data_IF_192307034730
#
_entry.id   IF_192307034730
#
_cell.length_a   1.000
_cell.length_b   1.000
_cell.length_c   1.000
_cell.angle_alpha   90.00
_cell.angle_beta   90.00
_cell.angle_gamma   90.00
#
_symmetry.space_group_name_H-M   'P 1'
#
loop_
_entity.id
_entity.type
_entity.pdbx_description
1 polymer ?
#
# COMPACT_ATOMS: atom_id res chain seq x y z
N UNK A 1 -27.48 5.51 -14.17
CA UNK A 1 -27.02 6.10 -13.64
C UNK A 1 -25.71 5.23 -12.90
N UNK A 2 -24.39 5.45 -13.03
CA UNK A 2 -23.45 4.86 -12.11
C UNK A 2 -22.81 5.99 -11.30
N UNK A 3 -23.47 5.33 -9.87
CA UNK A 3 -22.55 6.21 -8.91
C UNK A 3 -21.08 6.54 -8.98
N UNK A 4 -20.39 7.62 -8.63
CA UNK A 4 -19.45 7.26 -8.69
C UNK A 4 -18.56 6.58 -6.99
N UNK A 5 -18.12 5.65 -7.11
CA UNK A 5 -17.70 4.81 -6.09
C UNK A 5 -18.28 3.68 -5.77
N UNK A 6 -19.54 2.89 -6.37
CA UNK A 6 -20.22 2.05 -6.54
C UNK A 6 -19.06 1.23 -5.80
N UNK A 7 -19.19 -0.28 -5.17
CA UNK A 7 -18.45 -1.61 -4.86
C UNK A 7 -18.04 -2.12 -6.88
N UNK A 8 -19.26 -1.91 -7.69
CA UNK A 8 -18.82 -2.34 -8.87
C UNK A 8 -17.52 -1.91 -9.53
N UNK A 9 -17.77 -0.48 -9.62
CA UNK A 9 -17.10 0.43 -9.96
C UNK A 9 -15.58 0.05 -9.36
N UNK A 10 -14.99 -0.06 -8.33
CA UNK A 10 -13.83 0.18 -7.17
C UNK A 10 -13.20 -1.37 -7.99
N UNK A 11 -14.05 -2.51 -8.10
CA UNK A 11 -13.52 -3.95 -8.95
C UNK A 11 -13.36 -4.19 -10.11
N UNK A 12 -13.59 -3.22 -11.36
CA UNK A 12 -13.18 -2.78 -12.08
C UNK A 12 -12.14 -1.99 -12.28
N UNK A 13 -11.95 -0.74 -11.52
CA UNK A 13 -11.08 -0.07 -11.43
C UNK A 13 -9.35 -0.98 -10.71
N UNK A 14 -9.80 -1.86 -9.59
CA UNK A 14 -8.75 -2.52 -9.29
C UNK A 14 -8.36 -3.80 -10.41
N UNK A 15 -9.35 -4.53 -10.93
CA UNK A 15 -8.95 -5.29 -11.83
C UNK A 15 -8.14 -4.74 -13.32
N UNK A 16 -8.67 -3.41 -13.50
CA UNK A 16 -7.44 -2.89 -14.37
C UNK A 16 -6.40 -2.46 -14.17
N UNK A 17 -6.04 -1.82 -12.84
CA UNK A 17 -4.64 -1.37 -12.50
C UNK A 17 -4.13 -2.65 -12.00
N UNK A 18 -4.33 -3.64 -11.71
CA UNK A 18 -3.49 -4.97 -11.38
C UNK A 18 -2.98 -5.31 -12.81
N UNK A 19 -3.70 -5.41 -13.69
CA UNK A 19 -3.26 -6.10 -14.89
C UNK A 19 -2.23 -4.96 -15.48
N UNK A 20 -2.41 -3.58 -15.30
CA UNK A 20 -1.29 -2.47 -15.84
C UNK A 20 -0.21 -2.77 -14.81
N UNK A 21 -0.23 -2.80 -13.98
CA UNK A 21 1.15 -3.11 -12.51
C UNK A 21 1.93 -4.40 -13.00
N UNK A 22 1.06 -5.29 -13.88
CA UNK A 22 1.84 -6.88 -14.79
C UNK A 22 2.82 -6.42 -15.71
N UNK A 23 2.51 -5.16 -16.06
CA UNK A 23 3.36 -5.32 -17.39
C UNK A 23 4.97 -4.87 -17.33
N UNK A 24 5.75 -5.17 -18.06
CA UNK A 24 7.51 -5.16 -18.14
C UNK A 24 7.65 -3.68 -17.66
N UNK A 25 8.11 -3.91 -16.01
CA UNK A 25 8.40 -2.40 -15.30
C UNK A 25 9.53 -2.42 -14.48
N UNK A 26 10.30 -1.58 -14.21
CA UNK A 26 11.19 -2.03 -13.05
C UNK A 26 10.40 -1.90 -11.38
N UNK A 27 10.92 -2.93 -10.09
CA UNK A 27 10.01 -2.97 -8.79
C UNK A 27 9.78 -1.66 -8.43
N UNK A 28 10.82 -0.83 -8.13
CA UNK A 28 10.49 0.62 -7.64
C UNK A 28 9.17 1.59 -8.20
N UNK A 29 9.25 1.36 -10.04
CA UNK A 29 8.19 2.32 -10.76
C UNK A 29 6.94 1.77 -9.78
N UNK A 30 6.78 0.38 -10.22
CA UNK A 30 5.44 -0.42 -10.07
C UNK A 30 5.29 -0.01 -8.80
N UNK A 31 6.12 -0.07 -7.29
CA UNK A 31 5.19 0.28 -6.09
C UNK A 31 5.44 1.51 -6.02
N UNK A 32 5.46 2.67 -6.52
CA UNK A 32 5.33 4.26 -6.53
C UNK A 32 3.99 3.96 -7.33
N UNK A 33 4.08 3.18 -8.51
CA UNK A 33 2.58 3.37 -8.80
C UNK A 33 1.52 3.01 -8.21
N UNK A 34 1.80 1.31 -7.51
CA UNK A 34 0.88 1.35 -6.82
C UNK A 34 0.32 1.95 -5.45
N UNK A 35 0.88 2.63 -4.50
CA UNK A 35 1.25 3.41 -3.74
C UNK A 35 0.43 4.84 -4.22
N UNK A 36 0.84 5.51 -5.05
CA UNK A 36 0.07 6.70 -5.25
C UNK A 36 -1.15 6.15 -6.00
N UNK A 37 -1.58 5.38 -7.05
CA UNK A 37 -3.26 4.70 -7.17
C UNK A 37 -3.92 4.23 -5.47
N UNK A 38 -3.60 3.92 -5.08
CA UNK A 38 -3.99 3.70 -3.88
C UNK A 38 -4.76 4.97 -2.92
N UNK A 39 -3.86 6.46 -2.85
CA UNK A 39 -4.08 7.53 -2.16
C UNK A 39 -5.46 8.21 -3.45
N UNK A 40 -4.97 7.83 -4.59
CA UNK A 40 -5.91 8.13 -5.61
C UNK A 40 -7.26 7.75 -5.78
N UNK A 41 -7.80 6.19 -5.13
CA UNK A 41 -8.76 5.49 -5.35
C UNK A 41 -9.85 5.54 -4.39
N UNK A 42 -9.02 4.90 -3.01
CA UNK A 42 -9.53 5.00 -1.78
C UNK A 42 -9.63 6.04 -0.67
N UNK A 43 -11.63 6.31 -0.78
CA UNK A 43 -11.77 7.25 -0.68
C UNK A 43 -11.13 7.55 0.86
N UNK A 44 -10.90 8.46 1.69
CA UNK A 44 -9.89 8.80 2.86
C UNK A 44 -8.33 8.40 2.72
N UNK A 45 -7.75 7.87 1.60
CA UNK A 45 -6.35 7.62 2.27
C UNK A 45 -5.66 8.78 1.69
N UNK A 46 -4.81 9.74 2.99
CA UNK A 46 -4.24 10.60 2.47
C UNK A 46 -2.90 10.23 2.04
N UNK A 47 -2.27 9.07 2.56
CA UNK A 47 -1.63 8.71 2.25
C UNK A 47 -1.20 7.08 2.59
N UNK A 48 0.00 6.75 1.98
CA UNK A 48 -0.20 4.98 1.51
C UNK A 48 1.46 4.79 1.34
N UNK A 49 1.81 3.32 1.50
CA UNK A 49 3.43 3.01 1.59
C UNK A 49 3.09 1.57 1.65
N UNK A 50 4.11 1.11 1.57
CA UNK A 50 4.39 -0.60 1.39
C UNK A 50 5.70 -1.22 2.52
N UNK A 51 5.46 -1.91 2.81
CA UNK A 51 6.04 -2.17 4.38
C UNK A 51 6.38 -3.87 3.95
N UNK A 52 7.84 -3.89 3.76
CA UNK A 52 8.33 -6.14 3.09
C UNK A 52 8.70 -6.10 4.47
N UNK A 53 8.04 -6.91 5.23
CA UNK A 53 8.48 -7.75 6.67
C UNK A 53 9.02 -9.15 6.14
N UNK A 54 10.63 -9.27 6.49
CA UNK A 54 11.27 -10.75 6.08
C UNK A 54 11.83 -11.12 7.60
N UNK A 55 10.89 -12.52 8.25
CA UNK A 55 10.75 -13.43 8.59
C UNK A 55 10.33 -12.23 9.85
N UNK A 56 11.26 -11.93 11.48
CA UNK A 56 10.25 -11.06 12.75
C UNK A 56 11.53 -10.45 12.60
N UNK A 57 12.58 -9.80 12.16
CA UNK A 57 13.32 -8.74 12.24
C UNK A 57 14.03 -7.75 11.07
N UNK A 58 13.54 -8.04 10.07
CA UNK A 58 13.59 -6.73 8.49
C UNK A 58 12.76 -6.64 8.51
N UNK A 59 12.43 -5.44 8.93
CA UNK A 59 11.63 -4.07 8.42
C UNK A 59 11.76 -3.08 6.90
N UNK A 60 11.39 -3.10 6.01
CA UNK A 60 11.48 -2.51 4.72
C UNK A 60 10.12 -1.68 4.12
N UNK A 61 10.65 0.00 4.70
CA UNK A 61 9.23 0.33 4.05
C UNK A 61 9.27 1.00 2.60
N UNK A 62 8.59 1.35 1.84
CA UNK A 62 9.06 1.25 0.09
C UNK A 62 8.08 2.47 -0.01
N UNK A 63 8.49 3.52 -0.96
CA UNK A 63 7.39 3.37 -2.40
C UNK A 63 6.45 4.45 -1.32
N UNK A 64 6.22 5.14 -0.07
CA UNK A 64 5.95 6.15 0.80
C UNK A 64 5.31 7.29 -0.19
N UNK A 65 3.93 7.71 -0.30
CA UNK A 65 3.42 8.39 -0.67
C UNK A 65 3.88 10.31 0.10
N UNK A 66 4.75 10.05 1.38
CA UNK A 66 4.67 10.89 2.17
C UNK A 66 5.78 10.16 3.31
N UNK A 67 6.25 11.10 4.30
CA UNK A 67 6.87 10.63 5.00
C UNK A 67 6.49 9.99 6.37
N UNK A 68 5.11 9.84 6.32
CA UNK A 68 4.32 9.55 7.48
C UNK A 68 4.33 8.06 7.30
N UNK A 69 3.87 7.39 6.40
CA UNK A 69 4.07 5.46 6.30
C UNK A 69 5.03 4.92 6.79
N UNK A 70 6.54 5.94 6.40
CA UNK A 70 7.57 5.32 7.31
C UNK A 70 7.63 5.59 8.71
N UNK A 71 7.07 6.61 8.73
CA UNK A 71 7.11 6.77 10.15
C UNK A 71 6.25 5.83 11.18
N UNK A 72 4.94 5.41 10.51
CA UNK A 72 4.37 4.29 11.40
C UNK A 72 4.57 2.84 11.18
N UNK A 73 5.82 2.65 10.28
CA UNK A 73 5.83 1.54 10.14
C UNK A 73 7.26 1.25 11.00
N UNK A 74 8.22 2.57 11.33
CA UNK A 74 8.83 2.38 12.40
C UNK A 74 8.62 2.21 13.98
N UNK A 75 7.43 2.44 13.91
CA UNK A 75 6.55 2.57 15.37
C UNK A 75 5.63 0.92 15.69
N UNK A 76 5.66 0.67 14.21
CA UNK A 76 5.17 -0.98 14.71
C UNK A 76 6.18 -2.02 14.80
N UNK A 77 7.37 -1.75 13.82
CA UNK A 77 8.83 -2.24 14.16
C UNK A 77 9.15 -1.85 15.61
N UNK A 78 9.06 -1.21 16.50
CA UNK A 78 10.00 -0.93 17.52
C UNK A 78 8.85 -1.34 18.93
N UNK A 79 7.39 -1.77 18.52
CA UNK A 79 6.46 -1.93 19.43
C UNK A 79 5.97 -3.27 19.10
N UNK A 80 6.34 -3.92 17.63
CA UNK A 80 6.21 -5.27 17.73
C UNK A 80 4.94 -5.43 17.55
N UNK A 81 3.83 -4.52 17.25
CA UNK A 81 2.67 -4.54 16.79
C UNK A 81 2.06 -3.85 15.90
N UNK A 82 0.79 -4.54 15.81
CA UNK A 82 0.19 -3.03 14.22
C UNK A 82 -0.30 -3.74 13.06
N UNK A 83 -1.07 -3.43 12.20
CA UNK A 83 -1.62 -4.17 10.74
C UNK A 83 -0.87 -4.68 10.01
N UNK A 84 0.33 -4.44 10.50
CA UNK A 84 1.53 -4.92 9.70
C UNK A 84 2.33 -6.45 10.16
N UNK A 85 2.36 -6.09 11.98
CA UNK A 85 2.98 -6.76 12.59
C UNK A 85 2.24 -7.46 13.59
N UNK A 86 1.89 -8.84 13.92
CA UNK A 86 1.49 -9.33 14.82
C UNK A 86 2.18 -9.62 15.97
N UNK A 87 1.40 -9.47 17.44
CA UNK A 87 1.66 -9.44 18.43
C UNK A 87 2.39 -11.10 18.73
N UNK A 88 3.32 -10.80 19.66
CA UNK A 88 4.53 -12.45 19.94
C UNK A 88 3.28 -12.91 21.02
N UNK A 89 3.12 -13.73 21.06
CA UNK A 89 2.04 -14.62 22.04
C UNK A 89 3.42 -15.58 22.35
#
# INVERSE_FOLDING_TARGET
MDEPGAPEDLTRRIAHLAREFFLPHDVDRTLRRVTATAVATVSGADSAGILVVEGKKTFASQAGTSDLPEQLDGIQEKLGEGPSVRPRA
#
